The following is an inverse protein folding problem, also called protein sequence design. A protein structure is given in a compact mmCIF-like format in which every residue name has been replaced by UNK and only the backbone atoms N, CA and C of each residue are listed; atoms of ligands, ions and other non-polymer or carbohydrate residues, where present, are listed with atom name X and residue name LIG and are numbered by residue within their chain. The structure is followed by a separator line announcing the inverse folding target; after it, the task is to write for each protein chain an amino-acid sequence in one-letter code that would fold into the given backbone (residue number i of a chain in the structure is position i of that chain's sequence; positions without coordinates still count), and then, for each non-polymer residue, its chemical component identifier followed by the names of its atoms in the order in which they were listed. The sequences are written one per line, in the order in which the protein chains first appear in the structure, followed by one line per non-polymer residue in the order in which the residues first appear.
data_IF_282540079729
#
_entry.id   IF_282540079729
#
_cell.length_a   1.000
_cell.length_b   1.000
_cell.length_c   1.000
_cell.angle_alpha   90.00
_cell.angle_beta   90.00
_cell.angle_gamma   90.00
#
_symmetry.space_group_name_H-M   'P 1'
#
loop_
_entity.id
_entity.type
_entity.pdbx_description
1 polymer ?
#
# COMPACT_ATOMS: atom_id res chain seq x y z
N UNK A 1 7.03 -8.56 6.60
CA UNK A 1 5.85 -7.62 6.57
C UNK A 1 6.21 -6.71 7.00
N UNK A 2 6.20 -4.91 6.31
CA UNK A 2 6.80 -3.79 6.88
C UNK A 2 5.17 -3.16 7.11
N UNK A 3 4.63 -2.59 7.63
CA UNK A 3 3.46 -1.97 7.93
C UNK A 3 3.51 -1.01 8.37
N UNK A 4 3.30 0.01 7.55
CA UNK A 4 3.20 1.93 7.49
C UNK A 4 2.19 2.99 8.25
N UNK A 5 2.26 3.56 9.13
CA UNK A 5 0.99 4.40 9.59
C UNK A 5 1.07 5.40 8.63
N UNK A 6 -0.42 6.23 9.40
CA UNK A 6 -0.57 7.38 8.70
C UNK A 6 0.22 8.56 8.84
N UNK A 7 -0.54 9.40 8.58
CA UNK A 7 -0.03 11.05 9.18
C UNK A 7 0.20 11.22 10.63
N UNK A 8 1.09 11.63 10.82
CA UNK A 8 1.15 12.13 12.75
C UNK A 8 1.09 10.80 13.48
N UNK A 9 1.54 9.68 12.63
CA UNK A 9 1.84 8.37 13.64
C UNK A 9 3.24 7.92 14.35
N UNK A 10 2.48 6.99 15.26
CA UNK A 10 3.84 7.29 16.01
C UNK A 10 3.82 5.61 16.63
N UNK A 11 4.39 5.27 17.68
CA UNK A 11 4.96 3.90 17.96
C UNK A 11 3.53 3.52 18.32
N UNK A 12 3.49 2.22 18.03
CA UNK A 12 1.79 1.50 18.01
C UNK A 12 0.67 2.31 17.64
N UNK A 13 0.64 3.15 16.10
CA UNK A 13 -0.51 3.69 15.55
C UNK A 13 -0.95 3.19 14.36
N UNK A 14 0.01 1.69 13.74
CA UNK A 14 -0.75 0.94 12.83
C UNK A 14 -2.20 0.43 13.61
N UNK A 15 -3.15 0.59 12.76
CA UNK A 15 -4.87 -0.26 13.06
C UNK A 15 -4.19 -1.85 13.17
N UNK A 16 -4.97 -2.10 14.16
CA UNK A 16 -4.85 -3.25 14.29
C UNK A 16 -3.34 -4.37 14.59
N UNK A 17 -2.70 -3.30 15.22
CA UNK A 17 -1.29 -4.16 15.27
C UNK A 17 -1.02 -4.98 16.38
N UNK A 18 -2.22 -5.12 17.07
CA UNK A 18 -2.00 -6.68 18.12
C UNK A 18 -2.57 -8.10 17.24
N UNK A 19 -3.29 -7.52 16.33
CA UNK A 19 -4.41 -8.75 15.67
C UNK A 19 -2.39 -9.27 14.36
N UNK A 20 -2.36 -8.38 13.63
CA UNK A 20 -1.14 -9.01 12.55
C UNK A 20 0.06 -9.50 14.04
N UNK A 21 0.05 -8.77 14.99
CA UNK A 21 1.21 -9.10 16.10
C UNK A 21 0.39 -10.86 16.27
N UNK A 22 -0.32 -11.20 16.63
CA UNK A 22 -0.95 -12.27 16.90
C UNK A 22 -0.84 -13.51 15.22
N UNK A 23 -1.08 -12.97 14.50
CA UNK A 23 -1.15 -13.61 13.08
C UNK A 23 0.00 -13.88 12.76
N UNK A 24 1.18 -12.45 12.77
CA UNK A 24 2.60 -13.23 12.39
C UNK A 24 2.91 -14.51 13.36
N UNK A 25 2.84 -14.64 14.94
CA UNK A 25 3.14 -15.83 15.63
C UNK A 25 2.21 -16.98 14.87
N UNK A 26 1.28 -17.04 14.47
CA UNK A 26 0.67 -18.42 14.03
C UNK A 26 1.01 -18.36 12.86
N UNK A 27 1.04 -18.13 12.05
CA UNK A 27 1.50 -17.90 10.00
C UNK A 27 3.15 -17.97 9.95
N UNK A 28 3.72 -17.80 10.84
CA UNK A 28 5.45 -17.94 10.75
C UNK A 28 6.05 -16.49 10.15
N UNK A 29 5.52 -15.41 9.75
CA UNK A 29 6.39 -14.56 9.60
C UNK A 29 6.61 -13.01 10.69
N UNK A 30 7.66 -12.42 10.07
CA UNK A 30 8.05 -11.29 10.92
C UNK A 30 6.96 -9.96 10.33
N UNK A 31 6.18 -9.03 11.25
CA UNK A 31 6.17 -8.03 11.08
C UNK A 31 6.75 -6.86 11.62
N UNK A 32 7.15 -5.64 10.99
CA UNK A 32 7.77 -4.27 11.72
C UNK A 32 6.84 -3.39 11.15
N UNK A 33 6.92 -2.45 12.15
CA UNK A 33 6.19 -1.42 11.59
C UNK A 33 7.23 0.17 11.84
N UNK A 34 7.47 0.21 10.69
CA UNK A 34 8.85 1.24 10.84
C UNK A 34 7.72 2.75 10.93
N UNK A 35 8.51 3.50 11.97
CA UNK A 35 8.08 4.70 12.21
C UNK A 35 8.96 6.16 11.80
N UNK A 36 8.11 6.61 11.10
CA UNK A 36 8.52 8.48 9.97
C UNK A 36 9.18 9.20 11.19
N UNK A 37 9.97 10.06 10.67
CA UNK A 37 10.65 11.10 11.14
C UNK A 37 9.89 11.89 11.37
N UNK A 38 9.45 12.26 12.52
CA UNK A 38 8.46 13.47 12.99
C UNK A 38 9.09 14.66 12.99
N UNK A 39 10.07 15.01 12.72
CA UNK A 39 10.67 16.41 12.47
C UNK A 39 10.17 16.49 11.00
N UNK A 40 10.04 16.05 10.44
CA UNK A 40 9.95 16.23 8.93
C UNK A 40 8.58 16.68 8.84
N UNK A 41 8.48 18.49 7.90
CA UNK A 41 7.50 19.14 7.52
C UNK A 41 7.11 18.60 6.46
N UNK A 42 7.31 17.56 5.51
CA UNK A 42 7.25 17.50 3.83
C UNK A 42 5.59 17.57 4.05
N UNK A 43 4.42 17.79 3.62
CA UNK A 43 3.42 17.18 3.48
C UNK A 43 2.41 16.83 4.83
N UNK A 44 2.75 17.93 5.43
CA UNK A 44 1.91 16.66 6.78
C UNK A 44 2.57 15.04 7.16
N UNK A 45 3.38 14.81 6.11
CA UNK A 45 3.99 13.54 5.90
C UNK A 45 5.32 13.13 6.19
N UNK A 46 5.56 12.48 7.04
CA UNK A 46 6.35 11.80 7.46
C UNK A 46 6.96 10.90 6.49
N UNK A 47 6.23 10.13 5.88
CA UNK A 47 6.34 9.73 5.06
C UNK A 47 6.79 10.47 3.27
N UNK A 48 8.01 10.42 2.46
CA UNK A 48 8.15 11.16 1.41
C UNK A 48 7.42 10.59 0.30
N UNK A 49 6.77 10.99 -0.58
CA UNK A 49 5.88 10.63 -1.95
C UNK A 49 6.95 11.12 -3.09
N UNK A 50 5.88 10.17 -4.18
CA UNK A 50 6.73 10.89 -5.40
C UNK A 50 8.48 10.79 -5.01
N UNK A 51 9.23 9.68 -4.74
CA UNK A 51 10.60 9.98 -3.87
C UNK A 51 11.70 9.85 -5.45
N UNK A 52 11.31 9.85 -6.62
CA UNK A 52 11.99 10.18 -7.99
C UNK A 52 11.90 11.40 -8.10
N UNK A 53 11.08 12.73 -7.59
CA UNK A 53 11.41 13.85 -7.70
C UNK A 53 11.50 14.38 -6.28
N UNK A 54 11.17 14.16 -5.09
CA UNK A 54 11.79 14.09 -3.80
C UNK A 54 12.85 13.72 -3.18
N UNK A 55 12.46 12.91 -2.30
CA UNK A 55 13.80 11.99 -1.74
C UNK A 55 13.66 10.87 -0.89
N UNK A 56 14.92 9.88 -1.41
CA UNK A 56 14.77 8.73 -1.92
C UNK A 56 14.64 7.90 -0.02
N UNK A 57 15.31 9.06 0.85
CA UNK A 57 15.58 8.41 2.41
C UNK A 57 14.88 7.27 2.78
N UNK A 58 13.63 7.39 2.71
CA UNK A 58 12.76 6.84 3.39
C UNK A 58 12.64 5.02 2.78
N UNK A 59 13.04 5.37 1.54
CA UNK A 59 12.74 3.73 0.47
C UNK A 59 14.39 3.20 0.85
N UNK A 60 15.05 4.01 1.26
CA UNK A 60 16.40 3.91 2.15
C UNK A 60 16.41 3.17 3.63
N UNK A 61 15.68 4.06 4.30
CA UNK A 61 15.42 3.11 5.56
C UNK A 61 14.64 1.84 5.43
N UNK A 62 13.61 1.79 4.38
CA UNK A 62 12.68 0.52 4.54
C UNK A 62 13.61 -0.82 4.13
N UNK A 63 15.01 -0.52 3.00
CA UNK A 63 15.30 -1.64 2.59
C UNK A 63 16.28 -1.62 3.73
N UNK A 64 17.04 -0.62 4.91
CA UNK A 64 17.90 -1.13 5.63
C UNK A 64 17.36 -1.57 6.91
N UNK A 65 16.24 -1.49 7.45
CA UNK A 65 15.12 -2.24 7.81
C UNK A 65 15.21 -3.91 7.55
N UNK A 66 14.94 -4.54 6.32
CA UNK A 66 14.96 -5.83 6.22
C UNK A 66 16.38 -6.22 6.09
N UNK A 67 17.58 -5.08 5.97
CA UNK A 67 19.07 -6.06 5.78
C UNK A 67 19.05 -6.27 7.42
N UNK A 68 19.06 -5.10 8.07
CA UNK A 68 19.08 -5.21 9.46
C UNK A 68 18.04 -6.63 10.13
N UNK A 69 16.85 -6.77 9.94
CA UNK A 69 16.13 -8.20 10.17
C UNK A 69 16.82 -9.20 9.64
N UNK A 70 17.29 -9.27 8.84
CA UNK A 70 18.30 -10.34 7.74
C UNK A 70 19.33 -10.72 8.76
N UNK A 71 20.18 -9.99 9.43
CA UNK A 71 21.36 -10.41 10.15
C UNK A 71 20.37 -11.04 11.43
N UNK A 72 19.50 -10.95 11.76
CA UNK A 72 18.69 -11.60 13.18
C UNK A 72 18.50 -12.90 12.72
N UNK A 73 17.30 -12.76 11.66
CA UNK A 73 16.23 -13.89 11.36
C UNK A 73 16.90 -13.89 9.84
N UNK A 74 16.55 -15.54 9.56
CA UNK A 74 15.90 -16.37 8.32
C UNK A 74 14.81 -15.77 7.97
N UNK A 75 15.27 -14.71 6.89
CA UNK A 75 14.19 -13.82 6.06
C UNK A 75 14.63 -14.64 4.59
N UNK A 76 12.76 -14.91 4.37
CA UNK A 76 12.90 -15.16 3.15
C UNK A 76 12.45 -14.47 1.82
N UNK A 77 14.25 -13.67 1.30
CA UNK A 77 13.77 -12.42 0.35
C UNK A 77 12.80 -12.30 -0.87
N UNK A 78 12.41 -13.68 -0.92
CA UNK A 78 11.39 -13.74 -1.88
C UNK A 78 10.27 -13.18 -1.95
N UNK A 79 9.64 -13.56 -0.31
CA UNK A 79 8.13 -13.04 0.23
C UNK A 79 8.48 -11.35 1.39
N UNK A 80 8.54 -10.60 0.36
CA UNK A 80 9.17 -9.36 1.38
C UNK A 80 7.47 -8.77 0.95
N UNK A 81 6.49 -8.07 1.98
CA UNK A 81 5.53 -7.45 1.54
C UNK A 81 5.34 -6.34 2.60
N UNK A 82 4.55 -5.30 1.87
CA UNK A 82 4.43 -4.21 2.67
C UNK A 82 2.78 -3.85 2.80
N UNK A 83 2.35 -2.89 3.66
CA UNK A 83 0.95 -2.71 4.07
C UNK A 83 1.10 -1.37 4.81
N UNK A 84 -0.03 -0.60 4.76
CA UNK A 84 0.16 0.83 4.70
C UNK A 84 -1.50 1.38 4.69
N UNK A 85 -1.42 2.38 5.90
CA UNK A 85 -2.75 3.42 6.28
C UNK A 85 -2.77 4.66 6.02
N UNK A 86 -3.53 5.05 4.85
CA UNK A 86 -3.64 6.79 5.12
C UNK A 86 -2.50 7.14 4.67
N UNK A 87 -1.49 8.00 4.85
CA UNK A 87 -0.33 8.38 4.15
C UNK A 87 0.92 6.83 3.92
N UNK A 88 0.57 6.19 5.13
CA UNK A 88 1.21 5.13 5.02
C UNK A 88 0.91 4.28 3.63
N UNK A 89 0.11 4.50 3.33
CA UNK A 89 -0.66 3.24 2.56
C UNK A 89 -0.67 4.14 0.90
N UNK A 90 0.06 5.56 1.26
CA UNK A 90 0.22 6.04 -0.50
C UNK A 90 2.18 6.20 -0.28
N UNK A 91 2.80 5.78 0.55
CA UNK A 91 3.93 5.47 0.48
C UNK A 91 4.18 3.81 0.32
N UNK A 92 3.02 2.89 0.68
CA UNK A 92 3.29 1.64 0.21
C UNK A 92 3.62 1.23 -1.77
N UNK A 93 2.54 2.60 -2.05
CA UNK A 93 3.09 2.59 -3.40
C UNK A 93 4.49 3.11 -4.08
N UNK A 94 4.96 4.05 -3.04
CA UNK A 94 6.24 4.00 -3.52
C UNK A 94 7.58 3.02 -3.11
N UNK A 95 6.66 1.88 -2.32
CA UNK A 95 7.46 0.86 -2.20
C UNK A 95 7.11 -0.24 -3.53
N UNK A 96 6.15 -0.31 -3.93
CA UNK A 96 5.78 -0.72 -5.02
C UNK A 96 6.42 -0.11 -6.42
N UNK A 97 6.59 0.73 -6.66
CA UNK A 97 6.93 1.17 -8.04
C UNK A 97 8.72 2.05 -7.35
N UNK A 98 9.65 1.83 -6.48
CA UNK A 98 10.89 2.15 -6.71
C UNK A 98 11.33 0.83 -5.92
N UNK A 99 10.84 -0.44 -4.91
CA UNK A 99 11.67 -1.62 -4.57
C UNK A 99 10.90 -2.87 -4.71
N UNK A 100 9.97 -2.61 -6.10
CA UNK A 100 9.49 -4.17 -6.72
C UNK A 100 10.53 -5.20 -6.97
N UNK A 101 11.84 -5.13 -7.04
CA UNK A 101 12.78 -5.96 -7.03
C UNK A 101 13.33 -6.84 -5.78
N UNK A 102 12.61 -6.25 -4.61
CA UNK A 102 12.81 -6.85 -3.37
C UNK A 102 11.52 -7.19 -2.87
N UNK A 103 10.12 -6.43 -3.46
CA UNK A 103 8.50 -6.31 -2.53
C UNK A 103 8.11 -7.40 -3.69
N UNK A 104 7.52 -8.48 -3.22
CA UNK A 104 6.58 -9.16 -4.25
C UNK A 104 5.11 -9.07 -4.30
N UNK A 105 4.59 -8.20 -3.12
CA UNK A 105 2.97 -7.49 -3.21
C UNK A 105 2.93 -6.45 -2.15
N UNK A 106 2.27 -5.54 -2.44
CA UNK A 106 1.34 -4.82 -1.26
C UNK A 106 -0.10 -4.75 -1.35
N UNK A 107 -0.52 -4.62 -0.20
CA UNK A 107 -1.91 -4.42 0.03
C UNK A 107 -1.76 -3.16 1.49
N UNK A 108 -2.99 -2.45 0.63
CA UNK A 108 -3.21 -1.03 1.88
C UNK A 108 -4.65 -0.48 1.80
N UNK A 109 -5.03 0.14 2.59
CA UNK A 109 -6.11 1.37 3.06
C UNK A 109 -5.91 2.54 2.74
N UNK A 110 -6.95 3.09 2.39
CA UNK A 110 -6.93 4.70 2.14
C UNK A 110 -6.00 5.57 1.53
N UNK A 111 -5.76 5.17 0.99
CA UNK A 111 -4.36 6.01 0.14
C UNK A 111 -4.47 6.02 -1.30
N UNK A 112 -3.64 6.87 -2.23
CA UNK A 112 -3.24 6.92 -3.34
C UNK A 112 -2.06 7.39 -4.34
N UNK A 113 -1.83 7.36 -5.23
CA UNK A 113 -0.79 7.38 -5.49
C UNK A 113 -0.46 8.84 -6.63
N UNK A 114 0.80 9.56 -6.65
CA UNK A 114 1.15 10.79 -7.96
C UNK A 114 0.05 9.58 -9.36
N UNK A 115 -0.17 10.48 -10.34
CA UNK A 115 -0.58 10.33 -11.64
C UNK A 115 1.18 10.38 -12.84
N UNK A 116 1.57 10.56 -11.96
CA UNK A 116 2.71 10.49 -13.50
C UNK A 116 3.70 9.43 -13.18
N UNK A 117 2.90 8.20 -14.07
CA UNK A 117 3.93 6.70 -14.25
C UNK A 117 5.48 6.93 -15.02
N UNK A 118 6.04 8.41 -15.07
CA UNK A 118 7.33 8.28 -15.12
C UNK A 118 8.07 8.26 -13.78
N UNK A 119 7.72 8.30 -12.71
CA UNK A 119 7.97 8.21 -11.24
C UNK A 119 7.88 6.93 -10.72
N UNK A 120 6.95 5.87 -11.67
CA UNK A 120 7.09 4.77 -11.12
C UNK A 120 8.02 3.79 -11.81
N UNK A 121 8.96 3.31 -11.29
CA UNK A 121 10.06 2.96 -11.93
C UNK A 121 10.25 1.30 -11.98
N UNK A 122 8.96 0.52 -11.93
CA UNK A 122 8.46 -0.76 -11.78
C UNK A 122 9.56 -1.73 -12.81
N UNK A 123 10.72 -2.29 -12.00
CA UNK A 123 11.38 -3.28 -12.86
C UNK A 123 11.02 -5.20 -12.72
N UNK A 124 10.10 -5.74 -12.90
CA UNK A 124 9.50 -6.66 -12.37
C UNK A 124 7.79 -6.79 -12.20
N UNK A 125 7.48 -7.50 -11.36
CA UNK A 125 6.07 -7.97 -10.97
C UNK A 125 5.67 -7.36 -9.86
N UNK A 126 4.68 -6.61 -9.29
CA UNK A 126 4.01 -6.45 -8.38
C UNK A 126 2.67 -6.79 -8.26
N UNK A 127 2.07 -7.34 -7.21
CA UNK A 127 0.63 -7.97 -7.04
C UNK A 127 0.18 -6.45 -6.10
N UNK A 128 -0.73 -6.28 -6.11
CA UNK A 128 -1.21 -4.75 -5.68
C UNK A 128 -2.87 -5.44 -5.06
N UNK A 129 -2.84 -4.88 -3.95
CA UNK A 129 -4.43 -5.15 -3.59
C UNK A 129 -4.66 -3.44 -2.84
N UNK A 130 -5.76 -3.23 -2.66
CA UNK A 130 -6.27 -1.42 -2.30
C UNK A 130 -7.58 -1.78 -1.95
N UNK A 131 -8.02 -1.14 -0.66
CA UNK A 131 -8.78 -1.40 -0.05
C UNK A 131 -9.53 0.58 0.21
N UNK A 132 -10.49 0.47 -0.19
CA UNK A 132 -10.94 2.35 0.03
C UNK A 132 -12.33 2.43 0.14
N UNK A 133 -13.01 3.31 1.40
CA UNK A 133 -13.90 3.97 1.43
C UNK A 133 -14.69 5.03 0.19
N UNK A 134 -15.46 4.50 -0.56
CA UNK A 134 -15.92 5.04 -1.46
C UNK A 134 -16.67 6.94 -0.92
N UNK A 135 -16.89 7.23 0.49
CA UNK A 135 -17.36 8.31 1.37
C UNK A 135 -15.75 9.07 1.95
N UNK A 136 -14.68 8.67 1.73
CA UNK A 136 -13.56 9.47 2.43
C UNK A 136 -13.29 10.60 1.94
N UNK A 137 -13.55 11.56 2.65
CA UNK A 137 -13.17 13.16 2.46
C UNK A 137 -11.52 13.55 2.42
N UNK A 138 -11.15 12.92 3.24
CA UNK A 138 -9.89 13.12 3.12
C UNK A 138 -8.44 12.74 2.00
N UNK A 139 -8.99 11.60 1.41
CA UNK A 139 -8.51 10.67 0.33
C UNK A 139 -9.25 10.74 -0.46
N UNK A 140 -10.09 11.58 -1.83
CA UNK A 140 -10.91 11.58 -2.49
C UNK A 140 -10.86 9.96 -3.38
N UNK A 141 -11.28 9.27 -3.27
CA UNK A 141 -11.95 8.21 -4.07
C UNK A 141 -11.56 8.30 -5.41
N UNK A 142 -13.06 9.17 -5.70
CA UNK A 142 -13.32 9.52 -7.14
C UNK A 142 -12.81 10.56 -8.43
N UNK A 143 -12.18 11.07 -7.65
CA UNK A 143 -11.68 12.54 -8.53
C UNK A 143 -10.32 12.70 -8.31
N UNK A 144 -8.96 12.45 -9.53
CA UNK A 144 -7.50 13.80 -9.06
C UNK A 144 -7.58 14.30 -8.25
N UNK A 145 -6.87 14.87 -7.45
CA UNK A 145 -6.65 15.88 -6.50
C UNK A 145 -5.17 16.34 -6.47
N UNK A 146 -4.98 17.36 -6.07
CA UNK A 146 -3.36 18.02 -5.83
C UNK A 146 -3.21 18.10 -4.49
N UNK A 147 -2.19 17.56 -4.41
CA UNK A 147 -1.59 17.50 -3.10
C UNK A 147 -1.17 18.75 -2.19
N UNK A 148 -1.75 18.66 -1.31
CA UNK A 148 -2.02 19.90 -0.30
C UNK A 148 -2.08 21.34 -1.13
N UNK A 149 -3.01 20.88 -2.31
CA UNK A 149 -3.45 22.00 -2.87
C UNK A 149 -2.46 22.75 -3.58
N UNK A 150 -1.20 21.99 -3.88
CA UNK A 150 -0.30 22.25 -5.39
C UNK A 150 1.27 22.69 -4.23
N UNK A 151 1.07 23.12 -2.74
CA UNK A 151 1.89 23.83 -2.49
C UNK A 151 3.07 23.32 -2.10
N UNK A 152 3.34 21.51 -2.48
CA UNK A 152 4.29 20.73 -2.09
C UNK A 152 5.13 20.29 -3.20
N UNK A 153 6.05 20.79 -3.62
CA UNK A 153 7.19 20.89 -4.67
C UNK A 153 7.41 19.22 -4.74
N UNK A 154 7.42 18.67 -6.24
CA UNK A 154 7.51 17.17 -6.34
C UNK A 154 6.31 16.19 -5.97
N UNK A 155 5.48 16.07 -5.17
CA UNK A 155 4.61 15.18 -5.08
C UNK A 155 3.54 15.23 -6.08
N UNK A 156 2.93 16.67 -6.65
CA UNK A 156 2.37 16.45 -7.70
C UNK A 156 0.70 16.01 -7.94
N UNK A 157 -0.04 15.75 -8.45
CA UNK A 157 -1.10 15.35 -8.70
C UNK A 157 -1.68 13.77 -8.16
N UNK A 158 -2.25 13.30 -7.45
CA UNK A 158 -2.69 12.22 -6.46
C UNK A 158 -3.74 11.68 -7.03
N UNK A 159 -3.89 10.19 -8.02
CA UNK A 159 -4.70 9.56 -8.61
C UNK A 159 -6.40 9.43 -7.93
N UNK A 160 -7.42 9.55 -8.25
CA UNK A 160 -8.40 8.79 -8.13
C UNK A 160 -7.77 7.38 -7.65
N UNK A 161 -8.52 6.57 -6.82
CA UNK A 161 -9.00 5.59 -6.50
C UNK A 161 -8.78 4.27 -7.59
N UNK A 162 -9.95 4.64 -8.97
CA UNK A 162 -10.40 3.81 -9.53
C UNK A 162 -9.15 4.02 -10.85
N UNK A 163 -8.69 5.53 -11.45
CA UNK A 163 -7.43 6.12 -12.33
C UNK A 163 -6.12 5.01 -11.49
N UNK A 164 -5.81 4.67 -10.26
CA UNK A 164 -4.66 3.97 -9.71
C UNK A 164 -5.14 2.21 -9.82
N UNK A 165 -6.05 1.99 -10.06
CA UNK A 165 -6.47 0.66 -10.32
C UNK A 165 -6.21 0.44 -11.29
N UNK A 166 -6.50 1.04 -12.45
CA UNK A 166 -6.42 0.79 -13.91
C UNK A 166 -4.69 1.16 -14.11
N UNK A 167 -3.82 2.35 -13.59
CA UNK A 167 -2.74 2.24 -13.64
C UNK A 167 -2.07 0.93 -13.27
N UNK A 168 -1.97 0.09 -12.33
CA UNK A 168 -1.85 -0.85 -11.93
C UNK A 168 -1.76 -2.55 -12.79
N UNK A 169 -3.18 -2.03 -13.17
CA UNK A 169 -3.64 -3.44 -14.06
C UNK A 169 -3.05 -3.20 -15.75
N UNK A 170 -3.29 -1.74 -15.75
CA UNK A 170 -2.53 -1.74 -17.68
C UNK A 170 -0.56 -1.74 -17.10
N UNK A 171 0.04 -1.83 -16.26
CA UNK A 171 1.28 -1.20 -15.89
C UNK A 171 1.87 -3.11 -16.08
N UNK A 172 0.66 -4.09 -15.13
CA UNK A 172 0.79 -4.98 -14.87
C UNK A 172 0.45 -6.28 -16.19
N UNK A 173 -0.29 -5.54 -17.64
CA UNK A 173 -0.43 -5.56 -18.56
C UNK A 173 -1.77 -6.76 -18.39
N UNK A 174 -2.45 -6.47 -17.36
CA UNK A 174 -3.79 -7.85 -16.77
C UNK A 174 -4.78 -7.85 -18.10
N UNK A 175 -4.94 -9.24 -18.32
CA UNK A 175 -5.78 -9.78 -20.01
C UNK A 175 -7.33 -9.76 -19.39
N UNK A 176 -7.91 -9.91 -18.29
CA UNK A 176 -9.16 -9.60 -17.75
C UNK A 176 -9.72 -9.51 -16.45
N UNK A 177 -10.88 -9.05 -16.37
CA UNK A 177 -11.19 -8.24 -14.80
C UNK A 177 -12.80 -8.63 -14.82
N UNK A 178 -12.88 -8.84 -13.38
CA UNK A 178 -14.14 -9.08 -13.05
C UNK A 178 -14.28 -8.46 -11.85
N UNK A 179 -15.91 -8.19 -11.54
CA UNK A 179 -16.46 -7.57 -10.35
C UNK A 179 -17.52 -8.37 -9.38
N UNK A 180 -17.72 -8.09 -8.23
CA UNK A 180 -18.54 -8.64 -7.75
C UNK A 180 -18.88 -7.85 -6.50
N UNK A 181 -20.12 -7.96 -6.05
CA UNK A 181 -20.64 -7.12 -4.98
C UNK A 181 -20.68 -8.35 -3.46
N UNK A 182 -20.31 -7.89 -2.01
CA UNK A 182 -20.86 -8.23 -1.38
C UNK A 182 -20.72 -7.48 0.11
N UNK A 183 -21.87 -7.46 1.12
CA UNK A 183 -21.92 -6.59 2.22
C UNK A 183 -21.91 -5.43 1.91
N UNK A 184 -22.33 -4.43 1.15
CA UNK A 184 -21.83 -3.03 0.46
C UNK A 184 -20.29 -2.68 0.55
N UNK A 185 -19.84 -4.09 -0.34
CA UNK A 185 -18.24 -3.65 -0.83
C UNK A 185 -18.20 -4.57 -2.05
N UNK A 186 -17.70 -3.73 -3.33
CA UNK A 186 -17.39 -3.47 -4.43
C UNK A 186 -16.00 -4.23 -4.27
N UNK A 187 -15.90 -5.80 -4.43
CA UNK A 187 -14.23 -6.19 -4.65
C UNK A 187 -14.48 -6.51 -6.44
N UNK A 188 -13.34 -5.90 -6.91
CA UNK A 188 -12.77 -6.15 -8.65
C UNK A 188 -11.47 -7.08 -8.14
N UNK A 189 -11.61 -7.20 -9.52
CA UNK A 189 -10.01 -8.36 -10.06
C UNK A 189 -9.73 -8.09 -10.90
N UNK A 190 -8.28 -7.79 -11.03
CA UNK A 190 -7.57 -7.92 -12.75
C UNK A 190 -6.88 -9.07 -12.64
N UNK A 191 -6.85 -9.75 -13.26
CA UNK A 191 -6.08 -10.98 -13.48
C UNK A 191 -5.80 -11.50 -14.87
N UNK A 192 -5.02 -12.54 -14.90
CA UNK A 192 -4.06 -12.81 -15.90
C UNK A 192 -3.37 -11.88 -16.45
N UNK A 193 -2.74 -11.33 -15.30
CA UNK A 193 -1.34 -10.51 -15.47
C UNK A 193 0.13 -10.84 -15.84
N UNK A 194 0.85 -9.97 -16.45
CA UNK A 194 1.89 -10.68 -16.09
C UNK A 194 2.93 -11.09 -14.87
N UNK A 195 3.61 -12.05 -14.92
CA UNK A 195 4.47 -12.77 -13.26
C UNK A 195 3.42 -13.10 -12.83
N UNK A 196 2.20 -13.63 -13.08
CA UNK A 196 1.20 -14.41 -12.15
C UNK A 196 0.49 -13.38 -10.92
N UNK A 197 0.51 -12.13 -11.13
CA UNK A 197 0.26 -11.02 -9.60
C UNK A 197 -1.37 -10.72 -10.17
N UNK A 198 -1.99 -10.25 -9.35
CA UNK A 198 -3.62 -9.75 -9.44
C UNK A 198 -2.98 -8.62 -8.97
N UNK A 199 -4.03 -7.58 -9.61
CA UNK A 199 -4.51 -6.11 -8.87
C UNK A 199 -5.80 -6.53 -8.20
N UNK A 200 -6.04 -5.81 -7.20
CA UNK A 200 -7.60 -6.58 -6.48
C UNK A 200 -8.20 -4.89 -5.52
N UNK A 201 -9.07 -4.58 -5.80
CA UNK A 201 -9.71 -3.55 -5.06
C UNK A 201 -11.32 -3.79 -4.79
N UNK A 202 -10.73 -2.97 -2.79
CA UNK A 202 -12.28 -3.28 -2.30
C UNK A 202 -12.58 -1.66 -1.80
N UNK A 203 -13.80 -1.73 -2.77
CA UNK A 203 -14.72 -0.36 -2.39
C UNK A 203 -15.56 -0.73 -1.71
N UNK A 204 -15.61 0.32 -0.52
CA UNK A 204 -16.25 0.20 0.18
C UNK A 204 -17.69 1.36 0.40
N UNK A 205 -19.07 1.14 -0.31
CA UNK A 205 -19.50 2.26 -0.58
C UNK A 205 -19.89 2.86 0.24
N UNK A 206 -19.69 3.00 1.59
CA UNK A 206 -20.59 3.83 3.10
C UNK A 206 -19.26 4.08 3.94
N UNK A 207 -18.67 4.03 3.29
CA UNK A 207 -17.00 3.77 4.59
C UNK A 207 -16.60 5.19 4.00
N UNK A 208 -15.97 5.74 4.75
CA UNK A 208 -15.09 7.12 5.41
C UNK A 208 -13.41 6.87 5.41
N UNK A 209 -12.59 7.59 5.72
CA UNK A 209 -11.59 7.93 5.84
C UNK A 209 -10.77 6.97 7.40
N UNK A 210 -11.70 5.74 7.82
CA UNK A 210 -11.00 5.11 9.32
C UNK A 210 -11.04 3.59 8.39
N UNK A 211 -10.07 2.80 9.47
CA UNK A 211 -9.70 1.19 9.28
C UNK A 211 -10.94 0.70 9.13
N UNK A 212 -11.54 -0.37 8.56
CA UNK A 212 -12.52 -1.26 8.78
C UNK A 212 -11.88 -2.24 9.58
N UNK A 213 -12.72 -2.82 10.70
CA UNK A 213 -12.77 -3.95 11.73
C UNK A 213 -12.58 -4.61 10.25
N UNK A 214 -13.37 -5.24 9.32
CA UNK A 214 -13.75 -6.13 8.12
C UNK A 214 -13.84 -5.43 7.02
N UNK A 215 -13.53 -6.31 6.26
CA UNK A 215 -14.09 -5.90 4.70
C UNK A 215 -14.74 -6.93 4.05
N UNK A 216 -16.33 -7.18 3.46
CA UNK A 216 -17.08 -8.08 3.34
C UNK A 216 -17.15 -9.13 4.09
N UNK A 217 -17.42 -9.05 5.30
CA UNK A 217 -16.74 -10.21 6.45
C UNK A 217 -15.78 -10.74 6.89
N UNK A 218 -14.67 -10.33 6.18
CA UNK A 218 -13.19 -11.21 6.35
C UNK A 218 -12.81 -9.72 7.58
N UNK A 219 -12.03 -9.98 8.26
CA UNK A 219 -11.19 -9.77 9.56
C UNK A 219 -10.00 -8.66 8.41
N UNK A 220 -9.53 -7.59 8.65
CA UNK A 220 -8.58 -6.83 7.60
C UNK A 220 -7.22 -7.25 7.47
N UNK A 221 -6.86 -7.43 8.65
CA UNK A 221 -5.80 -8.19 8.91
C UNK A 221 -5.80 -9.20 8.12
N UNK A 222 -6.47 -10.34 8.36
CA UNK A 222 -6.78 -11.63 7.62
C UNK A 222 -6.27 -11.38 5.97
N UNK A 223 -7.44 -10.72 5.58
CA UNK A 223 -7.40 -10.15 4.37
C UNK A 223 -6.20 -9.50 3.37
N UNK A 224 -5.39 -8.96 4.35
CA UNK A 224 -4.02 -8.57 3.61
C UNK A 224 -3.24 -9.60 3.58
N UNK A 225 -3.34 -9.89 4.77
CA UNK A 225 -1.69 -11.11 5.03
C UNK A 225 -2.46 -12.20 3.68
N UNK A 226 -3.93 -12.77 3.58
CA UNK A 226 -4.22 -13.89 3.06
C UNK A 226 -3.57 -13.44 0.93
N UNK A 227 -3.65 -11.94 1.06
CA UNK A 227 -3.59 -11.57 -0.72
C UNK A 227 -1.87 -11.54 -0.42
N UNK A 228 -1.11 -10.86 0.21
CA UNK A 228 -0.26 -10.92 0.49
C UNK A 228 0.70 -12.61 0.28
N UNK A 229 0.24 -13.34 1.28
CA UNK A 229 0.88 -14.55 1.38
C UNK A 229 1.14 -15.62 0.03
N UNK A 230 0.08 -14.93 -0.68
CA UNK A 230 0.10 -15.75 -2.17
C UNK A 230 1.17 -15.23 -3.02
N UNK A 231 2.14 -14.77 -2.85
CA UNK A 231 3.10 -13.88 -4.08
C UNK A 231 4.25 -14.22 -3.37
N UNK A 232 5.22 -14.77 -4.63
CA UNK A 232 6.59 -14.86 -4.20
C UNK A 232 7.07 -13.47 -5.39
N UNK A 233 8.46 -12.99 -5.50
CA UNK A 233 9.30 -12.78 -6.09
C UNK A 233 10.28 -13.78 -7.21
#
# INVERSE_FOLDING_TARGET
LLAFHGGDGDEGDFPQQDQFDALAGLEDFIVAYPIADSERTVAEGEWYLNSAATSREDNDYAEAIVDDLSKVYCIDDSRLYATGYSLGSMYTYEIACQLNHRFAAVASFAGSMPVEPETCNMQGRMAVMHIHGKLDYLIDYHNDWDWKDGEHEGVGTMSSVPGMIDFWAEKSNCQNSYSHYHLEVEHIVHNECNGDVRIEHYGMELHEHTWPEQVGGTYTYELIWEFLNHFSN
#
